data_IF_530689720073
#
_entry.id   IF_530689720073
#
_cell.length_a   1.000
_cell.length_b   1.000
_cell.length_c   1.000
_cell.angle_alpha   90.00
_cell.angle_beta   90.00
_cell.angle_gamma   90.00
#
_symmetry.space_group_name_H-M   'P 1'
#
loop_
_entity.id
_entity.type
_entity.pdbx_description
1 polymer ?
#
# COMPACT_ATOMS: atom_id res chain seq x y z
N UNK A 1 -23.43 22.95 14.62
CA UNK A 1 -22.41 22.74 15.44
C UNK A 1 -22.01 24.54 15.25
N UNK A 2 -21.77 25.60 16.37
CA UNK A 2 -21.36 26.59 16.16
C UNK A 2 -20.03 26.35 16.59
N UNK A 3 -19.21 27.66 15.99
CA UNK A 3 -17.53 27.64 16.03
C UNK A 3 -17.31 27.99 17.83
N UNK A 4 -18.10 28.80 18.72
CA UNK A 4 -18.06 28.85 19.78
C UNK A 4 -18.25 27.49 20.64
N UNK A 5 -18.99 27.09 20.45
CA UNK A 5 -19.27 25.32 21.08
C UNK A 5 -18.08 24.39 21.10
N UNK A 6 -17.51 24.37 19.71
CA UNK A 6 -16.56 23.69 19.28
C UNK A 6 -15.38 24.09 20.01
N UNK A 7 -14.99 25.71 20.00
CA UNK A 7 -13.69 25.93 20.82
C UNK A 7 -14.18 25.87 22.38
N UNK A 8 -15.45 25.71 22.74
CA UNK A 8 -15.49 25.46 24.31
C UNK A 8 -15.26 23.76 24.77
N UNK A 9 -15.89 22.82 23.56
CA UNK A 9 -15.34 21.73 23.80
C UNK A 9 -13.64 21.22 23.73
N UNK A 10 -13.32 22.25 22.71
CA UNK A 10 -11.57 22.09 22.58
C UNK A 10 -10.77 22.47 24.01
N UNK A 11 -11.32 23.65 24.30
CA UNK A 11 -11.46 24.18 25.56
C UNK A 11 -10.93 22.84 27.09
N UNK A 12 -12.33 22.41 26.79
CA UNK A 12 -12.27 21.84 28.05
C UNK A 12 -11.64 19.82 27.97
N UNK A 13 -11.39 19.71 26.28
CA UNK A 13 -10.48 18.65 26.74
C UNK A 13 -9.23 19.06 26.74
N UNK A 14 -8.51 19.83 26.45
CA UNK A 14 -7.74 20.58 26.70
C UNK A 14 -7.33 21.07 28.51
N UNK A 15 -8.17 21.13 29.26
CA UNK A 15 -8.18 21.45 30.75
C UNK A 15 -7.93 19.85 31.19
N UNK A 16 -8.88 19.03 30.68
CA UNK A 16 -8.57 17.44 31.11
C UNK A 16 -7.50 16.53 30.86
N UNK A 17 -6.76 17.16 29.88
CA UNK A 17 -5.81 16.65 29.13
C UNK A 17 -4.31 17.20 29.95
N UNK A 18 -4.44 18.25 31.03
CA UNK A 18 -3.67 19.17 31.03
C UNK A 18 -2.51 19.88 30.40
N UNK A 19 -2.57 19.76 28.92
CA UNK A 19 -1.69 20.09 27.85
C UNK A 19 -2.95 20.82 26.41
N UNK A 20 -2.14 21.90 26.14
CA UNK A 20 -2.74 22.49 24.79
C UNK A 20 -2.06 21.69 23.34
N UNK A 21 -3.65 21.30 22.95
CA UNK A 21 -3.31 20.78 21.55
C UNK A 21 -3.51 21.75 20.34
N UNK A 22 -3.93 22.93 20.44
CA UNK A 22 -3.82 24.11 19.66
C UNK A 22 -3.07 25.32 20.07
N UNK A 23 -2.44 26.40 18.99
CA UNK A 23 -2.24 26.96 19.32
C UNK A 23 -2.32 28.20 18.36
N UNK A 24 -3.15 29.16 19.07
CA UNK A 24 -3.60 30.46 17.96
C UNK A 24 -2.71 31.53 17.81
N UNK A 25 -2.69 32.08 16.93
CA UNK A 25 -1.59 33.09 16.26
C UNK A 25 -2.61 33.95 15.32
N UNK A 26 -2.56 35.19 15.73
CA UNK A 26 -3.13 36.68 15.33
C UNK A 26 -3.73 36.29 13.79
N UNK A 27 -5.11 34.84 13.72
CA UNK A 27 -5.64 34.60 12.54
C UNK A 27 -5.59 33.09 12.18
N UNK A 28 -4.36 32.36 12.50
CA UNK A 28 -4.30 31.13 12.62
C UNK A 28 -4.02 30.30 13.61
N UNK A 29 -4.87 29.02 13.28
CA UNK A 29 -4.83 27.83 14.47
C UNK A 29 -4.31 26.80 14.03
N UNK A 30 -3.67 26.67 14.73
CA UNK A 30 -2.51 25.73 14.38
C UNK A 30 -2.23 24.18 15.20
N UNK A 31 -2.16 23.08 15.15
CA UNK A 31 -1.61 22.38 15.88
C UNK A 31 -0.46 22.33 16.91
N UNK A 32 -0.22 22.34 18.41
CA UNK A 32 0.79 22.25 19.16
C UNK A 32 1.91 21.02 18.41
N UNK A 33 2.66 20.34 19.15
CA UNK A 33 3.30 19.12 19.50
C UNK A 33 2.66 17.87 19.55
N UNK A 34 1.98 18.24 21.12
CA UNK A 34 1.17 17.37 21.45
C UNK A 34 -0.31 17.02 20.65
N UNK A 35 -0.75 18.00 20.07
CA UNK A 35 -2.13 17.77 18.98
C UNK A 35 -1.77 17.38 17.92
N UNK A 36 -0.32 17.20 17.35
CA UNK A 36 0.32 16.48 16.09
C UNK A 36 0.24 15.33 16.76
N UNK A 37 0.87 14.78 17.96
CA UNK A 37 1.25 13.44 18.36
C UNK A 37 -0.46 12.62 18.63
N UNK A 38 -1.35 13.62 19.20
CA UNK A 38 -2.42 13.33 19.47
C UNK A 38 -3.83 12.60 18.35
N UNK A 39 -3.81 14.08 17.62
CA UNK A 39 -4.80 13.56 16.30
C UNK A 39 -4.83 12.57 15.43
N UNK A 40 -4.05 11.81 14.81
CA UNK A 40 -4.09 10.26 14.51
C UNK A 40 -4.81 9.25 15.46
N UNK A 41 -4.46 9.18 16.36
CA UNK A 41 -5.00 8.14 17.63
C UNK A 41 -6.65 8.56 17.34
N UNK A 42 -6.89 9.79 17.40
CA UNK A 42 -8.54 10.40 17.70
C UNK A 42 -9.29 10.14 16.17
N UNK A 43 -8.71 10.54 15.19
CA UNK A 43 -8.82 10.17 13.96
C UNK A 43 -9.03 8.84 13.62
N UNK A 44 -8.27 7.69 14.10
CA UNK A 44 -8.75 6.47 14.14
C UNK A 44 -9.77 6.19 14.73
N UNK A 45 -9.77 6.96 15.85
CA UNK A 45 -10.77 6.01 16.84
C UNK A 45 -12.46 6.56 16.19
N UNK A 46 -12.50 8.21 15.50
CA UNK A 46 -13.41 8.30 15.00
C UNK A 46 -13.63 8.09 13.77
N UNK A 47 -13.27 7.49 13.18
CA UNK A 47 -13.06 6.52 11.93
C UNK A 47 -14.01 5.18 12.21
N UNK A 48 -13.50 4.98 13.01
CA UNK A 48 -14.75 3.94 13.86
C UNK A 48 -15.70 3.56 14.38
N UNK A 49 -15.91 4.82 14.92
CA UNK A 49 -17.26 5.30 15.54
C UNK A 49 -17.89 5.34 13.93
N UNK A 50 -17.56 6.32 12.80
CA UNK A 50 -18.31 6.67 11.26
C UNK A 50 -18.38 4.81 11.49
N UNK A 51 -17.57 4.00 10.91
CA UNK A 51 -17.79 2.90 10.61
C UNK A 51 -18.61 2.14 11.24
N UNK A 52 -19.01 1.97 12.45
CA UNK A 52 -19.80 1.24 13.07
C UNK A 52 -21.14 1.67 13.16
N UNK A 53 -21.61 3.27 13.07
CA UNK A 53 -22.58 3.74 12.56
C UNK A 53 -23.06 3.99 10.77
N UNK A 54 -22.50 3.36 10.22
CA UNK A 54 -22.71 3.12 8.51
C UNK A 54 -23.47 1.92 8.54
N UNK A 55 -22.86 0.47 9.31
CA UNK A 55 -22.69 -0.73 9.44
C UNK A 55 -24.47 -0.67 9.85
N UNK A 56 -24.76 -0.17 10.96
CA UNK A 56 -26.03 -0.47 11.39
C UNK A 56 -26.85 0.77 10.21
N UNK A 57 -26.36 1.91 9.49
CA UNK A 57 -27.56 2.39 9.04
C UNK A 57 -27.72 1.92 7.24
N UNK A 58 -26.44 0.77 7.02
CA UNK A 58 -26.07 0.18 5.83
C UNK A 58 -27.99 -0.73 5.47
N UNK A 59 -28.42 -0.39 4.36
CA UNK A 59 -29.64 -1.38 4.17
C UNK A 59 -29.02 -3.15 4.09
N UNK A 60 -29.91 -3.49 4.34
CA UNK A 60 -29.96 -5.30 4.25
C UNK A 60 -29.58 -5.89 2.95
N UNK A 61 -29.67 -5.04 1.98
CA UNK A 61 -29.86 -5.59 0.63
C UNK A 61 -28.78 -5.75 -0.19
N UNK A 62 -27.60 -4.75 0.21
CA UNK A 62 -26.64 -4.74 -0.57
C UNK A 62 -25.27 -5.94 0.34
N UNK A 63 -24.50 -6.65 -0.03
CA UNK A 63 -23.76 -7.72 0.08
C UNK A 63 -22.13 -6.72 0.42
N UNK A 64 -21.90 -6.20 1.74
CA UNK A 64 -20.93 -5.48 1.28
C UNK A 64 -19.62 -6.19 2.06
N UNK A 65 -18.15 -6.19 1.64
CA UNK A 65 -17.26 -6.70 1.75
C UNK A 65 -16.25 -5.57 1.90
N UNK A 66 -15.48 -4.93 3.70
CA UNK A 66 -14.64 -4.34 3.95
C UNK A 66 -13.19 -5.18 3.17
N UNK A 67 -12.32 -4.65 2.75
CA UNK A 67 -10.92 -5.38 2.11
C UNK A 67 -9.90 -4.36 1.92
N UNK A 68 -8.68 -4.78 3.45
CA UNK A 68 -7.77 -3.60 3.50
C UNK A 68 -6.72 -5.04 2.32
N UNK A 69 -6.06 -4.05 1.68
CA UNK A 69 -5.06 -4.37 0.64
C UNK A 69 -3.58 -3.44 0.78
N UNK A 70 -2.54 -4.25 0.27
CA UNK A 70 -1.18 -3.67 0.00
C UNK A 70 -1.52 -2.88 -0.70
N UNK A 71 -1.14 -1.64 -0.82
CA UNK A 71 -0.78 -0.33 -1.86
C UNK A 71 -0.93 -0.74 -3.31
N UNK A 72 0.21 -1.91 -3.28
CA UNK A 72 1.03 -1.77 -5.12
C UNK A 72 -0.15 -2.88 -5.71
N UNK A 73 -0.51 -3.26 -4.67
CA UNK A 73 -1.64 -4.92 -5.03
C UNK A 73 -2.87 -4.24 -5.53
N UNK A 74 -3.13 -3.61 -4.74
CA UNK A 74 -4.82 -2.78 -4.92
C UNK A 74 -4.96 -1.82 -5.92
N UNK A 75 -3.63 -0.99 -6.10
CA UNK A 75 -3.53 0.22 -7.57
C UNK A 75 -3.17 -0.82 -8.97
N UNK A 76 -2.20 -1.27 -8.44
CA UNK A 76 -1.58 -2.26 -10.07
C UNK A 76 -2.05 -3.74 -10.57
N UNK A 77 -2.51 -4.21 -9.35
CA UNK A 77 -3.31 -5.58 -9.75
C UNK A 77 -4.72 -5.60 -9.58
N UNK A 78 -5.50 -5.62 -8.79
CA UNK A 78 -6.63 -5.39 -8.70
C UNK A 78 -7.50 -4.43 -8.94
N UNK A 79 -7.30 -2.90 -9.02
CA UNK A 79 -8.02 -2.12 -9.28
C UNK A 79 -8.54 -2.41 -10.89
N UNK A 80 -7.19 -2.93 -11.70
CA UNK A 80 -7.52 -2.93 -13.24
C UNK A 80 -8.80 -4.03 -14.01
N UNK A 81 -8.84 -4.68 -12.92
CA UNK A 81 -9.58 -5.85 -12.48
C UNK A 81 -10.72 -5.93 -11.69
N UNK A 82 -11.26 -5.21 -11.49
CA UNK A 82 -12.50 -4.98 -10.43
C UNK A 82 -13.61 -4.97 -11.55
N UNK A 83 -13.21 -4.16 -12.50
CA UNK A 83 -14.68 -3.85 -13.33
C UNK A 83 -14.91 -5.92 -13.82
N UNK A 84 -14.64 -6.85 -13.94
CA UNK A 84 -14.85 -8.02 -14.27
C UNK A 84 -15.63 -8.65 -13.17
N UNK A 85 -15.25 -8.28 -11.93
CA UNK A 85 -15.58 -8.56 -10.92
C UNK A 85 -16.47 -8.39 -10.35
N UNK A 86 -17.27 -6.82 -10.74
CA UNK A 86 -18.46 -6.15 -10.82
C UNK A 86 -19.38 -6.86 -11.83
N UNK A 87 -19.05 -7.14 -13.23
CA UNK A 87 -20.23 -7.45 -13.92
C UNK A 87 -20.63 -8.88 -13.74
N UNK A 88 -20.13 -10.05 -13.06
CA UNK A 88 -20.34 -10.80 -12.65
C UNK A 88 -21.17 -11.25 -11.28
N UNK A 89 -20.70 -10.27 -10.06
CA UNK A 89 -21.61 -9.32 -9.04
C UNK A 89 -21.71 -8.44 -8.80
N UNK A 90 -22.53 -7.94 -9.68
CA UNK A 90 -23.40 -6.36 -9.37
C UNK A 90 -24.29 -6.25 -8.42
N UNK A 91 -24.33 -7.01 -7.74
CA UNK A 91 -24.66 -6.60 -6.12
C UNK A 91 -24.41 -6.84 -4.76
N UNK A 92 -22.63 -6.49 -5.24
CA UNK A 92 -21.10 -6.98 -4.03
C UNK A 92 -21.13 -5.59 -4.20
N UNK A 93 -21.11 -5.03 -2.85
CA UNK A 93 -20.55 -3.43 -3.01
C UNK A 93 -18.83 -4.20 -2.33
N UNK A 94 -17.99 -3.50 -3.07
CA UNK A 94 -16.56 -3.69 -2.62
C UNK A 94 -16.20 -2.22 -2.09
N UNK A 95 -15.59 -2.47 -0.71
CA UNK A 95 -14.96 -1.14 -0.10
C UNK A 95 -13.49 -1.44 0.27
N UNK A 96 -12.56 -1.12 -0.38
CA UNK A 96 -10.67 -0.72 0.02
C UNK A 96 -10.39 0.02 0.34
N UNK A 97 -9.56 -0.22 1.74
CA UNK A 97 -8.75 0.91 2.06
C UNK A 97 -6.94 0.26 1.97
N UNK A 98 -6.49 0.70 1.87
CA UNK A 98 -5.06 0.91 1.07
C UNK A 98 -4.13 0.79 2.80
N UNK A 99 -3.00 0.18 3.24
CA UNK A 99 -2.28 -0.58 4.52
C UNK A 99 -1.00 -1.18 3.81
N UNK A 100 -0.04 -0.63 4.45
CA UNK A 100 1.09 -1.80 4.90
C UNK A 100 1.02 -2.45 6.07
N UNK A 101 0.52 -2.19 6.93
CA UNK A 101 0.14 -2.88 8.17
C UNK A 101 -1.02 -4.12 8.38
N UNK A 102 -0.49 -5.18 9.28
CA UNK A 102 -1.24 -6.17 9.81
C UNK A 102 -2.89 -5.41 10.66
N UNK A 103 -4.32 -6.08 9.77
CA UNK A 103 -5.44 -6.10 10.26
C UNK A 103 -5.70 -6.79 11.98
N UNK A 104 -6.30 -6.02 12.84
CA UNK A 104 -6.63 -6.45 13.20
C UNK A 104 -8.24 -6.85 13.56
N UNK A 105 -8.99 -8.36 12.89
CA UNK A 105 -10.00 -8.75 12.43
C UNK A 105 -11.07 -8.57 13.87
N UNK A 106 -10.31 -8.62 15.08
CA UNK A 106 -11.75 -8.62 16.24
C UNK A 106 -11.92 -7.07 16.53
N UNK A 107 -11.12 -6.05 16.02
CA UNK A 107 -11.18 -4.78 16.55
C UNK A 107 -11.44 -4.20 14.81
N UNK A 108 -11.59 -4.36 13.97
CA UNK A 108 -11.66 -3.22 12.69
C UNK A 108 -13.16 -4.15 12.10
N UNK A 109 -13.34 -2.89 10.61
CA UNK A 109 -14.53 -3.19 10.16
C UNK A 109 -14.25 -4.23 8.89
N UNK A 110 -12.86 -4.87 9.11
CA UNK A 110 -12.14 -5.25 7.61
C UNK A 110 -12.69 -6.59 7.56
N UNK A 111 -13.11 -6.99 6.53
CA UNK A 111 -13.57 -8.25 6.43
C UNK A 111 -12.55 -9.54 6.06
N UNK A 112 -11.90 -9.06 5.11
CA UNK A 112 -10.26 -10.00 4.27
C UNK A 112 -9.28 -8.89 3.89
N UNK A 113 -8.33 -9.43 4.11
CA UNK A 113 -7.17 -8.40 3.91
C UNK A 113 -6.08 -8.77 2.77
N UNK A 114 -5.49 -8.29 2.02
CA UNK A 114 -4.04 -8.75 1.18
C UNK A 114 -2.99 -8.18 1.76
N UNK A 115 -2.14 -9.46 2.10
CA UNK A 115 -0.68 -9.24 2.68
C UNK A 115 0.25 -9.26 2.37
N UNK A 116 1.54 -9.01 2.17
CA UNK A 116 2.90 -8.71 1.65
C UNK A 116 3.49 -9.78 2.85
N UNK A 117 3.81 -11.31 3.29
CA UNK A 117 4.69 -11.54 4.03
C UNK A 117 5.12 -13.39 3.93
N UNK A 118 5.39 -13.70 4.88
CA UNK A 118 5.79 -15.09 4.60
C UNK A 118 4.94 -16.06 4.80
N UNK A 119 3.75 -16.11 5.18
CA UNK A 119 2.47 -16.79 5.13
C UNK A 119 1.90 -17.64 6.74
N UNK A 120 2.79 -16.66 7.63
CA UNK A 120 2.49 -17.30 8.99
C UNK A 120 1.71 -16.79 10.00
N UNK A 121 0.73 -15.94 9.98
CA UNK A 121 -0.19 -15.17 10.82
C UNK A 121 -0.48 -16.17 11.05
N UNK A 122 -1.02 -15.90 12.63
CA UNK A 122 -1.96 -17.06 13.28
C UNK A 122 -3.44 -16.17 13.49
N UNK A 123 -4.66 -17.09 13.59
CA UNK A 123 -5.85 -16.52 13.66
C UNK A 123 -6.71 -16.01 13.09
N UNK A 124 -6.01 -16.57 11.34
CA UNK A 124 -6.80 -15.86 9.76
C UNK A 124 -6.25 -17.67 9.29
N UNK A 125 -7.48 -17.51 8.34
CA UNK A 125 -7.38 -18.52 7.25
C UNK A 125 -6.43 -17.76 6.15
N UNK A 126 -5.61 -18.55 5.49
CA UNK A 126 -4.41 -17.48 5.04
C UNK A 126 -5.09 -18.65 3.43
N UNK A 127 -4.67 -17.64 2.11
CA UNK A 127 -4.77 -18.76 0.64
C UNK A 127 -3.55 -17.49 0.36
N UNK A 128 -2.70 -18.55 -0.45
CA UNK A 128 -1.71 -18.01 -1.39
C UNK A 128 -2.51 -17.46 -2.66
N UNK A 129 -1.46 -16.27 -2.69
CA UNK A 129 -1.77 -15.65 -4.12
C UNK A 129 -0.60 -15.70 -5.41
N UNK A 130 0.51 -15.08 -5.05
CA UNK A 130 1.90 -14.71 -5.62
C UNK A 130 2.84 -15.05 -5.19
N UNK A 131 3.76 -15.82 -5.21
CA UNK A 131 5.39 -15.13 -5.20
C UNK A 131 5.36 -14.00 -5.68
N UNK A 132 6.63 -13.13 -5.17
CA UNK A 132 7.34 -11.86 -5.26
C UNK A 132 8.70 -11.96 -6.06
N UNK A 133 8.81 -11.07 -7.25
CA UNK A 133 10.51 -10.91 -7.88
C UNK A 133 10.34 -9.89 -7.89
N UNK A 134 11.75 -8.80 -7.55
CA UNK A 134 11.85 -7.94 -7.51
C UNK A 134 13.00 -7.24 -8.95
N UNK A 135 12.61 -6.45 -9.57
CA UNK A 135 13.35 -6.26 -11.10
C UNK A 135 13.93 -4.56 -10.53
N UNK A 136 14.88 -3.84 -10.89
CA UNK A 136 14.74 -2.83 -11.04
C UNK A 136 14.14 -2.09 -12.54
N UNK A 137 14.12 -1.05 -11.95
CA UNK A 137 13.54 -0.39 -13.18
C UNK A 137 13.08 1.55 -13.21
N UNK A 138 12.88 1.90 -14.26
CA UNK A 138 13.44 3.47 -14.56
C UNK A 138 12.54 3.99 -15.49
N UNK A 139 11.92 4.75 -15.65
CA UNK A 139 11.76 6.03 -16.96
C UNK A 139 13.04 5.79 -18.32
N UNK A 140 12.40 5.42 -19.35
CA UNK A 140 13.58 5.49 -20.32
C UNK A 140 14.38 6.26 -20.57
N UNK A 141 13.93 7.85 -20.26
CA UNK A 141 15.18 9.03 -20.46
C UNK A 141 16.04 8.72 -19.22
N UNK A 142 16.26 7.96 -18.55
CA UNK A 142 17.10 7.79 -17.97
C UNK A 142 18.13 6.91 -18.50
N UNK A 143 17.91 5.95 -19.03
CA UNK A 143 18.57 5.64 -20.43
C UNK A 143 19.33 6.19 -21.25
N UNK A 144 19.20 7.27 -22.07
CA UNK A 144 19.44 7.95 -23.03
C UNK A 144 20.60 8.90 -22.41
N UNK A 145 21.31 9.36 -23.42
CA UNK A 145 22.03 10.22 -23.25
C UNK A 145 23.32 9.79 -22.64
N UNK A 146 24.53 10.59 -22.53
CA UNK A 146 26.15 10.20 -22.09
C UNK A 146 25.90 9.96 -21.14
N UNK A 147 24.81 10.52 -20.13
CA UNK A 147 25.14 10.19 -18.20
C UNK A 147 24.07 8.99 -18.20
N UNK A 148 23.49 8.00 -19.32
CA UNK A 148 22.57 7.53 -19.42
C UNK A 148 23.12 5.97 -18.89
N UNK A 149 21.96 5.04 -18.17
CA UNK A 149 22.01 3.78 -17.76
C UNK A 149 22.64 2.95 -19.13
N UNK A 150 24.10 2.28 -19.41
CA UNK A 150 24.50 1.57 -20.06
C UNK A 150 25.34 0.56 -19.61
N UNK A 151 25.75 0.22 -18.20
CA UNK A 151 25.99 -0.81 -17.63
C UNK A 151 25.62 -0.96 -16.04
N UNK A 152 26.19 -1.65 -15.27
CA UNK A 152 25.38 -1.86 -14.03
C UNK A 152 26.43 -0.44 -12.97
N UNK A 153 27.32 -0.29 -13.13
CA UNK A 153 27.88 0.55 -12.27
C UNK A 153 27.59 2.17 -12.80
N UNK A 154 26.78 2.29 -13.52
CA UNK A 154 25.70 3.14 -13.88
C UNK A 154 25.13 3.64 -12.87
N UNK A 155 24.47 2.75 -12.40
CA UNK A 155 23.21 2.49 -10.93
C UNK A 155 24.11 3.41 -9.89
N UNK A 156 25.69 3.84 -9.53
CA UNK A 156 26.03 4.80 -8.26
C UNK A 156 25.89 6.03 -8.87
N UNK A 157 25.65 6.14 -9.84
CA UNK A 157 25.36 7.75 -10.30
C UNK A 157 24.13 8.18 -10.29
N UNK A 158 22.77 7.65 -9.98
CA UNK A 158 21.36 7.31 -10.27
C UNK A 158 21.07 7.22 -8.86
N UNK A 159 19.99 7.86 -8.48
CA UNK A 159 19.35 7.84 -7.37
C UNK A 159 18.10 6.77 -7.53
N UNK A 160 18.72 6.07 -6.27
CA UNK A 160 18.31 4.92 -5.72
C UNK A 160 16.93 4.84 -5.14
N UNK A 161 15.60 4.30 -5.17
CA UNK A 161 14.61 4.22 -4.75
C UNK A 161 14.17 3.24 -3.86
N UNK A 162 14.30 3.39 -2.47
CA UNK A 162 14.16 2.62 -1.49
C UNK A 162 12.53 2.62 -0.92
N UNK A 163 11.86 1.42 -0.55
CA UNK A 163 10.76 1.27 0.23
C UNK A 163 11.17 1.03 1.36
N UNK A 164 10.94 1.97 2.68
CA UNK A 164 10.55 1.76 3.92
C UNK A 164 10.71 0.22 4.42
N UNK A 165 11.70 0.11 5.12
CA UNK A 165 11.83 -1.47 6.12
C UNK A 165 12.32 -2.39 5.13
N UNK A 166 12.94 -1.39 3.91
CA UNK A 166 13.43 -2.90 2.66
C UNK A 166 14.46 -2.17 1.88
N UNK A 167 15.37 -1.80 2.88
CA UNK A 167 16.99 -1.05 2.07
C UNK A 167 17.72 -1.85 1.70
N UNK A 168 17.47 -3.34 2.30
CA UNK A 168 18.73 -4.23 1.82
C UNK A 168 18.47 -5.06 0.06
N UNK A 169 17.25 -4.77 -0.54
CA UNK A 169 17.31 -5.42 -1.67
C UNK A 169 18.24 -4.71 -2.39
N UNK A 170 18.38 -3.14 -2.55
CA UNK A 170 19.13 -2.86 -3.37
C UNK A 170 20.50 -3.24 -3.12
N UNK A 171 21.22 -3.55 -2.16
CA UNK A 171 22.35 -4.22 -1.99
C UNK A 171 22.40 -5.30 -2.52
N UNK A 172 21.42 -6.13 -2.08
CA UNK A 172 21.49 -7.52 -3.03
C UNK A 172 21.59 -7.68 -3.77
N UNK A 173 20.61 -6.88 -5.18
CA UNK A 173 20.78 -6.18 -6.36
C UNK A 173 22.00 -6.25 -6.93
N UNK A 174 22.66 -4.97 -6.19
CA UNK A 174 24.01 -4.51 -6.78
C UNK A 174 25.26 -5.72 -6.13
N UNK A 175 25.04 -6.13 -5.55
CA UNK A 175 26.06 -7.57 -5.25
C UNK A 175 25.81 -8.40 -6.63
N UNK A 176 24.46 -8.59 -6.70
CA UNK A 176 24.58 -9.91 -7.95
C UNK A 176 24.81 -9.20 -9.17
N UNK A 177 24.67 -8.11 -9.71
CA UNK A 177 25.19 -7.37 -10.52
C UNK A 177 26.88 -7.16 -10.47
N UNK A 178 27.64 -7.61 -9.39
CA UNK A 178 28.84 -6.92 -9.46
C UNK A 178 29.19 -5.87 -8.97
N UNK A 179 28.52 -4.94 -8.52
CA UNK A 179 28.71 -3.66 -7.92
C UNK A 179 28.82 -3.60 -6.40
N UNK A 180 30.09 -2.92 -6.01
CA UNK A 180 29.84 -2.55 -5.09
C UNK A 180 29.49 -1.01 -4.44
N UNK A 181 28.30 -1.34 -3.29
CA UNK A 181 27.71 -0.06 -2.99
C UNK A 181 28.65 1.11 -2.30
N UNK A 182 29.84 1.30 -2.23
CA UNK A 182 30.48 1.95 -2.03
C UNK A 182 30.29 3.48 -2.80
N UNK A 183 29.43 4.79 -2.38
CA UNK A 183 29.80 5.84 -3.05
C UNK A 183 28.37 6.01 -3.55
N UNK A 184 27.38 5.28 -2.89
CA UNK A 184 25.85 5.91 -3.46
C UNK A 184 25.38 7.00 -2.80
N UNK A 185 25.16 8.10 -3.78
CA UNK A 185 25.70 9.42 -3.23
C UNK A 185 23.86 10.30 -3.41
N UNK A 186 23.14 9.18 -3.63
CA UNK A 186 21.55 9.80 -4.16
C UNK A 186 20.84 8.53 -3.65
N UNK A 187 19.89 8.64 -2.30
CA UNK A 187 19.05 8.23 -2.40
C UNK A 187 17.76 8.64 -1.69
N UNK A 188 16.38 8.55 -2.36
CA UNK A 188 15.08 8.65 -1.60
C UNK A 188 14.48 7.15 -0.97
N UNK A 189 12.99 7.48 -0.28
CA UNK A 189 12.94 6.29 0.21
C UNK A 189 11.16 7.04 0.24
N UNK A 190 10.09 5.97 0.23
CA UNK A 190 8.88 5.98 0.08
C UNK A 190 8.10 4.58 0.95
N UNK A 191 7.07 5.13 1.59
CA UNK A 191 6.07 4.58 2.29
C UNK A 191 5.79 2.76 1.76
N UNK A 192 5.69 3.12 0.16
CA UNK A 192 5.40 2.05 -0.48
C UNK A 192 5.92 1.72 -1.87
N UNK A 193 5.60 0.11 -2.16
CA UNK A 193 6.64 0.21 -3.29
C UNK A 193 5.44 0.98 -4.84
N UNK A 194 4.08 1.19 -4.54
CA UNK A 194 3.48 2.11 -5.73
C UNK A 194 3.92 3.51 -5.65
N UNK A 195 4.42 3.99 -4.34
CA UNK A 195 4.48 5.36 -4.58
C UNK A 195 6.33 5.12 -5.48
N UNK A 196 7.28 4.60 -4.99
CA UNK A 196 8.49 4.15 -5.11
C UNK A 196 8.49 4.42 -6.67
N UNK A 197 7.52 2.86 -7.45
CA UNK A 197 7.06 3.12 -9.05
C UNK A 197 6.38 4.50 -9.42
N UNK A 198 6.05 4.98 -9.24
CA UNK A 198 5.22 6.42 -9.07
C UNK A 198 6.31 7.58 -10.22
N UNK A 199 7.40 7.66 -8.76
CA UNK A 199 9.00 7.97 -8.69
C UNK A 199 9.49 7.35 -10.09
N UNK A 200 9.58 6.82 -10.33
CA UNK A 200 10.63 5.96 -11.61
C UNK A 200 9.79 6.40 -12.56
N UNK A 201 8.18 6.25 -12.70
CA UNK A 201 7.96 7.06 -13.66
C UNK A 201 8.19 8.36 -14.43
N UNK A 202 7.79 8.61 -13.02
CA UNK A 202 8.28 10.67 -13.50
C UNK A 202 10.06 11.00 -13.56
N UNK A 203 10.75 9.65 -13.92
CA UNK A 203 12.54 9.97 -14.15
C UNK A 203 13.36 10.26 -12.71
N UNK A 204 12.47 10.05 -11.36
CA UNK A 204 13.47 10.54 -10.32
C UNK A 204 14.27 9.88 -9.90
N UNK A 205 14.58 8.73 -10.66
CA UNK A 205 15.33 7.31 -10.12
C UNK A 205 14.63 6.31 -10.75
N UNK A 206 15.68 4.78 -9.95
CA UNK A 206 15.27 3.65 -10.32
C UNK A 206 14.58 3.13 -8.77
N UNK A 207 13.76 2.69 -9.26
CA UNK A 207 12.64 1.50 -8.59
C UNK A 207 12.77 -0.32 -8.02
N UNK A 208 12.81 -0.59 -7.40
CA UNK A 208 12.36 -2.16 -7.38
C UNK A 208 11.33 -2.82 -7.58
N UNK A 209 10.47 -3.27 -8.53
CA UNK A 209 9.47 -3.60 -8.77
C UNK A 209 9.08 -5.12 -8.81
N UNK A 210 7.84 -5.70 -8.85
CA UNK A 210 7.60 -6.50 -9.73
C UNK A 210 7.16 -6.68 -11.09
N UNK A 211 7.71 -7.27 -12.12
CA UNK A 211 7.35 -6.99 -13.30
C UNK A 211 5.86 -7.10 -13.45
N UNK A 212 5.15 -8.65 -12.95
CA UNK A 212 3.45 -8.89 -13.33
C UNK A 212 2.78 -7.55 -12.54
N UNK A 213 3.33 -6.20 -11.57
CA UNK A 213 2.51 -5.40 -10.94
C UNK A 213 2.66 -4.07 -11.58
N UNK A 214 3.65 -4.26 -12.72
CA UNK A 214 4.18 -3.82 -13.68
C UNK A 214 3.82 -3.37 -14.95
N UNK A 215 3.47 -4.54 -15.52
CA UNK A 215 3.38 -4.95 -16.96
C UNK A 215 3.17 -4.00 -17.48
N UNK A 216 1.99 -3.31 -17.21
CA UNK A 216 0.72 -2.49 -18.02
C UNK A 216 1.66 -0.93 -18.18
N UNK A 217 2.92 -0.68 -17.42
CA UNK A 217 3.53 0.90 -17.46
C UNK A 217 4.93 0.15 -18.59
N UNK A 218 5.64 -1.16 -18.77
CA UNK A 218 5.60 -1.79 -19.57
C UNK A 218 5.76 -1.45 -20.66
N UNK A 219 4.59 -2.03 -21.34
CA UNK A 219 3.80 -2.49 -22.12
C UNK A 219 2.92 -0.47 -22.55
N UNK A 220 3.37 0.24 -21.68
CA UNK A 220 3.07 1.44 -22.53
C UNK A 220 4.27 2.33 -22.41
N UNK A 221 5.60 1.89 -22.26
CA UNK A 221 6.62 2.65 -22.79
C UNK A 221 6.97 3.29 -21.49
N UNK A 222 6.59 3.14 -20.22
CA UNK A 222 6.68 4.15 -19.01
C UNK A 222 7.78 4.16 -18.04
N UNK A 223 8.12 2.74 -18.03
CA UNK A 223 8.95 2.32 -17.60
C UNK A 223 10.26 1.17 -18.50
N UNK A 224 10.81 1.00 -18.30
CA UNK A 224 12.09 -0.54 -18.89
C UNK A 224 12.95 -0.71 -18.12
N UNK A 225 12.73 -1.93 -17.81
CA UNK A 225 14.05 -2.95 -16.91
C UNK A 225 15.37 -2.91 -17.41
N UNK A 226 16.32 -2.06 -16.90
CA UNK A 226 17.75 -1.50 -17.39
C UNK A 226 18.45 -2.96 -17.51
N UNK A 227 18.47 -3.57 -16.78
CA UNK A 227 18.81 -4.99 -16.57
C UNK A 227 18.08 -5.67 -16.24
N UNK A 228 18.65 -7.31 -16.99
CA UNK A 228 17.43 -8.35 -16.51
C UNK A 228 18.15 -9.09 -15.12
N UNK A 229 17.41 -8.52 -14.05
CA UNK A 229 18.08 -9.02 -13.47
C UNK A 229 16.88 -9.47 -11.79
N UNK A 230 16.80 -10.54 -10.99
CA UNK A 230 15.83 -10.63 -10.53
C UNK A 230 16.15 -11.23 -9.17
N UNK A 231 15.44 -10.32 -8.08
CA UNK A 231 15.90 -10.57 -6.95
C UNK A 231 14.43 -11.47 -6.18
N UNK A 232 14.69 -12.39 -5.81
CA UNK A 232 13.43 -13.71 -5.27
C UNK A 232 13.02 -13.45 -4.48
N UNK A 233 12.23 -13.47 -3.36
CA UNK A 233 11.53 -13.02 -2.28
C UNK A 233 11.37 -14.24 -1.71
N UNK A 234 11.45 -14.47 -0.07
CA UNK A 234 10.65 -15.17 0.37
C UNK A 234 8.99 -14.69 0.84
N UNK A 235 8.84 -13.65 0.51
CA UNK A 235 7.34 -13.25 0.99
C UNK A 235 6.43 -12.91 -0.12
N UNK A 236 5.34 -13.43 -0.06
CA UNK A 236 4.42 -13.24 -1.19
C UNK A 236 3.36 -12.38 -0.97
N UNK A 237 2.42 -12.39 -1.98
CA UNK A 237 1.03 -11.62 -1.49
C UNK A 237 -0.01 -13.06 -0.79
N UNK A 238 -1.07 -13.19 0.01
CA UNK A 238 -1.49 -13.80 0.55
C UNK A 238 -3.39 -13.18 0.74
N UNK A 239 -3.88 -13.42 -0.03
CA UNK A 239 -5.39 -13.60 0.55
C UNK A 239 -5.90 -13.96 2.26
N UNK A 240 -6.01 -13.23 3.38
CA UNK A 240 -6.37 -13.62 4.45
C UNK A 240 -7.68 -13.10 5.08
N UNK A 241 -8.17 -13.62 5.80
CA UNK A 241 -9.58 -13.17 7.23
C UNK A 241 -9.05 -14.24 8.05
N UNK A 242 -10.12 -13.48 9.31
CA UNK A 242 -10.43 -14.28 10.71
C UNK A 242 -10.79 -15.96 10.33
N UNK A 243 -9.95 -16.31 10.93
CA UNK A 243 -9.91 -17.83 11.01
C UNK A 243 -11.27 -18.29 11.84
N UNK A 244 -12.29 -19.45 11.03
CA UNK A 244 -13.51 -20.05 11.87
C UNK A 244 -14.44 -18.82 11.39
N UNK A 245 -14.10 -17.74 10.41
CA UNK A 245 -15.50 -16.87 11.01
C UNK A 245 -16.44 -17.28 9.43
N UNK A 246 -17.73 -17.82 9.88
CA UNK A 246 -18.47 -18.09 8.35
C UNK A 246 -18.87 -16.96 7.32
N UNK A 247 -18.21 -17.00 6.45
CA UNK A 247 -18.12 -16.62 4.69
C UNK A 247 -19.43 -15.69 4.95
N UNK A 248 -19.07 -14.66 4.69
CA UNK A 248 -20.34 -14.06 3.92
C UNK A 248 -20.82 -14.59 2.44
N UNK A 249 -21.66 -14.41 1.32
CA UNK A 249 -21.58 -14.53 0.23
C UNK A 249 -20.46 -13.53 -0.47
N UNK A 250 -20.70 -12.05 -0.36
CA UNK A 250 -20.07 -10.97 -0.93
C UNK A 250 -18.37 -11.52 -0.37
N UNK A 251 -17.86 -11.97 0.64
CA UNK A 251 -16.83 -12.61 1.03
C UNK A 251 -16.44 -13.82 0.09
N UNK A 252 -17.26 -14.90 -0.06
CA UNK A 252 -16.91 -16.07 -1.01
C UNK A 252 -16.49 -15.82 -2.25
N UNK A 253 -17.93 -14.80 -3.00
CA UNK A 253 -17.83 -14.43 -4.27
C UNK A 253 -16.47 -13.57 -4.17
N UNK A 254 -15.80 -12.82 -3.44
CA UNK A 254 -14.55 -11.82 -3.90
C UNK A 254 -13.62 -12.64 -4.01
N UNK A 255 -13.53 -13.83 -2.85
CA UNK A 255 -12.43 -15.32 -2.57
C UNK A 255 -12.14 -15.62 -3.68
N UNK A 256 -13.28 -16.59 -4.22
CA UNK A 256 -12.72 -17.64 -5.70
C UNK A 256 -13.01 -16.65 -6.69
N UNK A 257 -13.29 -15.46 -6.47
CA UNK A 257 -13.22 -14.80 -8.04
C UNK A 257 -11.61 -14.15 -8.02
N UNK A 258 -11.16 -13.90 -6.69
CA UNK A 258 -9.78 -13.62 -6.60
C UNK A 258 -8.48 -14.16 -6.78
N UNK A 259 -8.89 -16.06 -6.64
CA UNK A 259 -8.54 -16.87 -6.66
C UNK A 259 -8.16 -17.52 -7.93
N UNK A 260 -8.98 -17.44 -8.66
CA UNK A 260 -9.76 -17.62 -10.53
C UNK A 260 -8.69 -16.79 -10.97
N UNK A 261 -8.81 -15.02 -10.90
CA UNK A 261 -7.62 -14.06 -11.34
C UNK A 261 -6.17 -14.72 -11.71
N UNK A 262 -6.01 -14.79 -10.32
CA UNK A 262 -4.64 -15.30 -9.96
C UNK A 262 -4.12 -16.77 -11.04
N UNK A 263 -5.43 -17.76 -11.18
CA UNK A 263 -4.91 -18.65 -11.62
C UNK A 263 -4.21 -18.10 -13.31
N UNK A 264 -5.40 -17.67 -13.43
CA UNK A 264 -5.64 -16.86 -15.21
C UNK A 264 -3.76 -16.23 -15.10
N UNK A 265 -3.72 -15.24 -14.81
CA UNK A 265 -2.25 -14.46 -14.61
C UNK A 265 -1.10 -15.00 -14.59
N UNK A 266 -1.51 -16.24 -14.17
CA UNK A 266 0.17 -17.71 -13.73
C UNK A 266 -0.04 -18.65 -15.30
N UNK A 267 -0.47 -18.54 -16.09
CA UNK A 267 -0.67 -19.09 -17.48
C UNK A 267 -0.70 -18.33 -18.56
#
# INVERSE_FOLDING_TARGET
VTPSAISHQIKSLEEFLGVKLFRRERRQVSLTVAGERYLPSIQLALDEVESATRRLMTSPNLSAVNISVAPAFLTRWLVPRITRFQALYPDVELRFSATTGYVDFEHSDTDMAVYYGEGNWRGVDIHFLRNLASTPVCSPALMEGEAGLKEPKDLLNKTLIHVSGRRQEWQQILQQLGVRATGLNRTMSFSSTALAVSAAIEGIGLALADRALIQRELEAGQLVIPFDITLDKPKAFYLVYQEKRQLTYAMQAFRDWMLQEMQQDLM
#
